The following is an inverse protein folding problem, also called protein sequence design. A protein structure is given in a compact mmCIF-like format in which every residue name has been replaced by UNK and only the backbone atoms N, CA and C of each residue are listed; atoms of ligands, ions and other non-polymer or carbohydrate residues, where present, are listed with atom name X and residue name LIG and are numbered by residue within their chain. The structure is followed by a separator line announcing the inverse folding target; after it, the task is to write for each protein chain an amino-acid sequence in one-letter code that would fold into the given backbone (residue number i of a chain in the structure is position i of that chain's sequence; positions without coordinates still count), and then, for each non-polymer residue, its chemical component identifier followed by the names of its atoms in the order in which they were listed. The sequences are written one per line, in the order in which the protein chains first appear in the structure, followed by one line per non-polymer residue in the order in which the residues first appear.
data_IF_465952954995
#
_entry.id   IF_465952954995
#
_cell.length_a   1.000
_cell.length_b   1.000
_cell.length_c   1.000
_cell.angle_alpha   90.00
_cell.angle_beta   90.00
_cell.angle_gamma   90.00
#
_symmetry.space_group_name_H-M   'P 1'
#
loop_
_entity.id
_entity.type
_entity.pdbx_description
1 polymer ?
#
# COMPACT_ATOMS: atom_id res chain seq x y z
N UNK A 1 17.39 5.56 -13.54
CA UNK A 1 15.87 6.11 -13.78
C UNK A 1 15.04 7.00 -13.08
N UNK A 2 14.59 7.61 -13.19
CA UNK A 2 12.90 8.15 -12.80
C UNK A 2 12.15 7.48 -12.16
N UNK A 3 11.61 8.04 -11.21
CA UNK A 3 10.60 6.88 -10.87
C UNK A 3 9.10 6.95 -11.67
N UNK A 4 8.42 6.17 -11.82
CA UNK A 4 7.51 6.59 -12.70
C UNK A 4 6.14 6.62 -12.17
N UNK A 5 4.84 7.30 -12.39
CA UNK A 5 3.52 7.17 -11.74
C UNK A 5 3.07 7.12 -12.70
N UNK A 6 1.56 6.64 -12.51
CA UNK A 6 0.33 5.85 -13.43
C UNK A 6 -0.74 7.42 -13.24
N UNK A 7 -0.87 8.08 -13.66
CA UNK A 7 -2.02 8.77 -13.41
C UNK A 7 -3.32 8.64 -13.84
N UNK A 8 -4.25 8.24 -12.96
CA UNK A 8 -5.82 7.96 -13.97
C UNK A 8 -6.97 8.55 -12.95
N UNK A 9 -7.58 9.37 -13.78
CA UNK A 9 -8.69 10.01 -14.28
C UNK A 9 -9.32 10.48 -14.68
N UNK A 10 -10.97 10.20 -15.08
CA UNK A 10 -11.43 10.79 -16.28
C UNK A 10 -11.85 12.85 -16.64
N UNK A 11 -11.59 13.18 -14.85
CA UNK A 11 -11.82 14.93 -15.13
C UNK A 11 -10.17 15.25 -15.93
N UNK A 12 -9.79 15.43 -16.70
CA UNK A 12 -8.69 16.27 -17.28
C UNK A 12 -7.69 16.96 -16.90
N UNK A 13 -8.88 17.88 -16.29
CA UNK A 13 -7.65 19.09 -15.27
C UNK A 13 -7.22 18.63 -13.66
N UNK A 14 -8.14 17.53 -13.42
CA UNK A 14 -7.24 16.82 -12.16
C UNK A 14 -5.97 16.39 -12.87
N UNK A 15 -6.37 15.14 -14.04
CA UNK A 15 -4.74 14.77 -14.26
C UNK A 15 -3.96 15.42 -15.02
N UNK A 16 -4.53 16.99 -15.96
CA UNK A 16 -3.04 17.95 -15.91
C UNK A 16 -2.42 19.13 -14.95
N UNK A 17 -3.35 19.02 -13.51
CA UNK A 17 -2.90 19.45 -12.37
C UNK A 17 -1.65 18.43 -11.44
N UNK A 18 -2.30 16.90 -11.36
CA UNK A 18 -1.40 16.36 -10.82
C UNK A 18 -0.13 15.91 -11.49
N UNK A 19 0.11 15.25 -13.08
CA UNK A 19 0.82 15.39 -13.87
C UNK A 19 2.06 16.32 -13.54
N UNK A 20 1.29 17.89 -13.91
CA UNK A 20 2.17 19.09 -13.76
C UNK A 20 2.92 18.96 -12.54
N UNK A 21 2.33 18.61 -11.20
CA UNK A 21 2.96 18.96 -9.86
C UNK A 21 4.13 17.73 -9.83
N UNK A 22 3.46 16.73 -10.31
CA UNK A 22 4.40 15.97 -10.34
C UNK A 22 6.00 15.36 -11.30
N UNK A 23 5.54 15.75 -11.90
CA UNK A 23 6.73 16.35 -13.33
C UNK A 23 7.95 17.76 -12.84
N UNK A 24 7.60 18.08 -11.67
CA UNK A 24 8.01 19.46 -10.83
C UNK A 24 8.92 18.75 -10.04
N UNK A 25 8.05 17.13 -9.03
CA UNK A 25 8.89 16.87 -8.34
C UNK A 25 10.13 15.91 -9.00
N UNK A 26 10.08 15.64 -10.37
CA UNK A 26 11.07 14.66 -10.89
C UNK A 26 10.93 13.50 -10.84
N UNK A 27 9.54 13.52 -11.03
CA UNK A 27 8.97 12.26 -11.45
C UNK A 27 8.48 12.03 -13.15
N UNK A 28 8.37 10.51 -13.55
CA UNK A 28 8.11 10.28 -14.86
C UNK A 28 6.73 10.30 -14.76
N UNK A 29 5.66 10.61 -15.62
CA UNK A 29 3.77 10.75 -15.42
C UNK A 29 3.48 10.31 -17.04
N UNK A 30 2.74 9.02 -16.73
CA UNK A 30 1.47 8.99 -17.56
C UNK A 30 0.35 9.21 -17.09
N UNK A 31 -0.42 9.05 -18.37
CA UNK A 31 -2.25 9.06 -17.81
C UNK A 31 -2.78 8.77 -18.39
N UNK A 32 -3.88 8.02 -17.91
CA UNK A 32 -4.86 7.46 -18.17
C UNK A 32 -6.53 7.84 -17.86
N UNK A 33 -7.50 7.69 -18.44
CA UNK A 33 -8.50 8.56 -18.75
C UNK A 33 -9.68 7.85 -18.43
N UNK A 34 -9.48 6.62 -18.34
CA UNK A 34 -10.89 5.22 -18.26
C UNK A 34 -9.53 3.80 -17.59
N UNK A 35 -10.52 3.20 -16.93
CA UNK A 35 -9.77 1.65 -16.05
C UNK A 35 -9.56 0.91 -17.44
N UNK A 36 -10.13 1.01 -18.52
CA UNK A 36 -9.27 0.14 -19.48
C UNK A 36 -8.15 0.25 -19.83
N UNK A 37 -7.55 1.99 -20.49
CA UNK A 37 -6.33 2.64 -20.31
C UNK A 37 -5.70 2.46 -19.47
N UNK A 38 -6.01 2.22 -18.05
CA UNK A 38 -4.99 2.51 -17.36
C UNK A 38 -4.71 0.88 -16.84
N UNK A 39 -6.06 0.04 -17.08
CA UNK A 39 -5.01 -1.40 -16.83
C UNK A 39 -4.17 -1.98 -17.97
N UNK A 40 -3.89 -1.18 -19.26
CA UNK A 40 -3.10 -1.71 -20.54
C UNK A 40 -1.96 -0.76 -20.08
N UNK A 41 -2.02 0.00 -19.69
CA UNK A 41 -0.86 0.93 -18.75
C UNK A 41 -0.18 -0.12 -17.99
N UNK A 42 -0.43 -0.17 -16.91
CA UNK A 42 -0.23 -1.00 -16.15
C UNK A 42 0.41 -2.31 -16.43
N UNK A 43 -0.47 -3.17 -17.09
CA UNK A 43 0.10 -4.09 -18.07
C UNK A 43 1.64 -4.13 -18.63
N UNK A 44 1.48 -2.91 -19.30
CA UNK A 44 2.21 -2.74 -20.49
C UNK A 44 4.08 -1.74 -19.95
N UNK A 45 3.40 -1.50 -18.82
CA UNK A 45 5.24 -0.55 -18.12
C UNK A 45 5.29 -1.08 -16.84
N UNK A 46 6.20 -0.75 -16.35
CA UNK A 46 6.27 -0.78 -14.92
C UNK A 46 6.80 0.38 -14.17
N UNK A 47 5.23 1.26 -13.36
CA UNK A 47 5.26 1.70 -12.01
C UNK A 47 5.57 2.03 -11.25
N UNK A 48 6.22 2.81 -10.19
CA UNK A 48 6.66 3.00 -9.00
C UNK A 48 5.66 3.41 -8.19
N UNK A 49 3.80 3.87 -8.47
CA UNK A 49 2.84 4.13 -7.76
C UNK A 49 1.71 4.32 -8.75
N UNK A 50 0.56 4.15 -8.72
CA UNK A 50 -0.49 4.47 -9.21
C UNK A 50 -1.63 5.43 -8.54
N UNK A 51 -1.98 6.75 -9.10
CA UNK A 51 -2.45 7.44 -8.32
C UNK A 51 -4.10 6.86 -9.36
N UNK A 52 -5.09 6.55 -8.36
CA UNK A 52 -6.52 5.86 -9.24
C UNK A 52 -7.65 6.51 -8.92
N UNK A 53 -8.31 7.16 -9.59
CA UNK A 53 -9.87 7.70 -9.05
C UNK A 53 -10.94 6.50 -9.42
N UNK A 54 -11.56 7.02 -8.05
CA UNK A 54 -12.62 5.38 -7.51
C UNK A 54 -13.84 5.70 -8.86
N UNK A 55 -14.27 6.69 -9.12
CA UNK A 55 -15.30 6.78 -10.40
C UNK A 55 -14.36 7.31 -12.29
N UNK A 56 -14.33 5.84 -12.48
CA UNK A 56 -14.10 5.58 -13.79
C UNK A 56 -15.12 5.53 -14.55
N UNK A 57 -15.00 5.68 -15.81
CA UNK A 57 -15.47 4.84 -17.15
C UNK A 57 -15.31 3.47 -17.27
N UNK A 58 -16.03 2.44 -18.04
CA UNK A 58 -15.44 1.06 -18.07
C UNK A 58 -15.66 0.39 -17.23
N UNK A 59 -14.01 0.45 -16.62
CA UNK A 59 -14.03 -0.42 -15.08
C UNK A 59 -14.01 0.84 -14.35
N UNK A 60 -14.54 0.75 -13.32
CA UNK A 60 -14.35 1.53 -11.96
C UNK A 60 -12.74 1.60 -11.31
N UNK A 61 -12.81 2.48 -10.46
CA UNK A 61 -11.07 2.05 -10.11
C UNK A 61 -10.99 1.08 -8.62
N UNK A 62 -12.12 0.41 -8.74
CA UNK A 62 -11.77 -0.74 -7.43
C UNK A 62 -11.92 -1.92 -8.58
N UNK A 63 -12.28 -2.17 -8.86
CA UNK A 63 -12.11 -3.53 -10.59
C UNK A 63 -10.66 -3.08 -10.71
N UNK A 64 -10.55 -2.20 -11.06
CA UNK A 64 -8.48 -1.45 -11.52
C UNK A 64 -8.05 -2.20 -10.82
N UNK A 65 -8.05 -1.98 -9.44
CA UNK A 65 -6.90 -2.03 -8.21
C UNK A 65 -6.84 -3.22 -8.19
N UNK A 66 -8.10 -4.24 -8.30
CA UNK A 66 -8.47 -5.62 -8.04
C UNK A 66 -7.08 -6.33 -9.12
N UNK A 67 -7.84 -6.05 -10.55
CA UNK A 67 -6.84 -6.90 -11.14
C UNK A 67 -5.49 -6.27 -11.69
N UNK A 68 -5.12 -5.21 -11.24
CA UNK A 68 -3.76 -4.97 -10.86
C UNK A 68 -3.22 -5.84 -9.75
N UNK A 69 -3.87 -5.94 -8.78
CA UNK A 69 -2.97 -7.11 -7.81
C UNK A 69 -3.11 -8.04 -8.15
N UNK A 70 -3.84 -8.95 -9.63
CA UNK A 70 -3.59 -10.33 -9.61
C UNK A 70 -1.86 -9.96 -10.20
N UNK A 71 -1.61 -9.15 -10.95
CA UNK A 71 -0.16 -9.50 -11.13
C UNK A 71 1.20 -7.81 -10.57
N UNK A 72 0.59 -7.54 -9.67
CA UNK A 72 1.71 -6.13 -9.26
C UNK A 72 1.22 -6.10 -8.09
N UNK A 73 2.13 -6.00 -6.96
CA UNK A 73 1.90 -4.94 -5.42
C UNK A 73 2.36 -3.63 -5.83
N UNK A 74 2.55 -3.15 -6.57
CA UNK A 74 3.11 -1.41 -7.14
C UNK A 74 2.28 -0.73 -6.35
N UNK A 75 2.66 -0.14 -5.08
CA UNK A 75 1.41 1.01 -4.49
C UNK A 75 0.50 1.88 -4.98
N UNK A 76 -0.54 1.80 -4.86
CA UNK A 76 -2.07 2.55 -5.19
C UNK A 76 -2.08 3.51 -4.20
N UNK A 77 -2.40 4.55 -4.39
CA UNK A 77 -3.22 5.34 -3.79
C UNK A 77 -4.89 5.77 -4.51
N UNK A 78 -5.81 5.40 -3.58
CA UNK A 78 -7.13 5.60 -4.08
C UNK A 78 -7.32 7.06 -3.97
N UNK A 79 -8.06 7.58 -5.41
CA UNK A 79 -8.57 9.67 -5.33
C UNK A 79 -10.27 9.39 -4.93
N UNK A 80 -11.08 9.58 -3.93
CA UNK A 80 -12.32 9.25 -4.02
C UNK A 80 -13.22 10.58 -3.48
N UNK A 81 -14.48 10.68 -3.63
CA UNK A 81 -15.40 11.63 -3.74
C UNK A 81 -15.64 11.27 -2.00
N UNK A 82 -16.18 12.85 -1.46
CA UNK A 82 -15.95 13.42 -0.54
C UNK A 82 -17.45 12.31 0.08
N UNK A 83 -17.64 11.30 1.03
CA UNK A 83 -19.29 11.06 1.81
C UNK A 83 -18.97 10.05 2.31
N UNK A 84 -18.30 8.59 1.70
CA UNK A 84 -18.36 7.33 1.58
C UNK A 84 -17.46 6.86 2.44
N UNK A 85 -17.49 6.32 3.86
CA UNK A 85 -16.58 5.78 4.67
C UNK A 85 -16.88 4.01 4.31
N UNK A 86 -17.97 3.65 3.13
CA UNK A 86 -17.91 2.08 2.81
C UNK A 86 -16.86 2.32 1.50
N UNK A 87 -16.84 3.79 0.73
CA UNK A 87 -15.82 3.55 -0.78
C UNK A 87 -14.60 3.50 0.05
N UNK A 88 -14.14 4.06 1.20
CA UNK A 88 -12.67 3.56 1.63
C UNK A 88 -12.30 2.12 2.36
N UNK A 89 -13.31 1.82 2.94
CA UNK A 89 -13.58 0.65 3.59
C UNK A 89 -13.18 -0.29 2.00
N UNK A 90 -14.39 -0.33 0.97
CA UNK A 90 -13.77 -1.23 -0.06
C UNK A 90 -12.74 -0.92 -1.04
N UNK A 91 -12.41 0.30 -1.12
CA UNK A 91 -10.64 0.80 -1.73
C UNK A 91 -10.05 -0.04 -1.13
N UNK A 92 -9.81 0.02 0.14
CA UNK A 92 -8.42 -1.07 1.06
C UNK A 92 -8.78 -2.68 0.85
N UNK A 93 -10.15 -2.99 0.89
CA UNK A 93 -10.39 -4.60 0.29
C UNK A 93 -9.91 -4.81 -0.78
N UNK A 94 -10.00 -4.02 -1.88
CA UNK A 94 -9.32 -4.45 -3.17
C UNK A 94 -8.22 -4.31 -3.20
N UNK A 95 -7.29 -3.70 -2.51
CA UNK A 95 -5.94 -3.70 -2.23
C UNK A 95 -4.97 -2.27 -2.78
N UNK A 96 -5.85 -1.07 -2.28
CA UNK A 96 -5.35 0.17 -1.99
C UNK A 96 -4.45 0.09 -0.80
N UNK A 97 -3.44 1.10 -1.02
CA UNK A 97 -2.29 1.34 0.10
C UNK A 97 -2.73 2.29 0.70
N UNK A 98 -3.10 3.52 0.46
CA UNK A 98 -3.56 4.61 0.74
C UNK A 98 -5.12 5.29 -0.10
N UNK A 99 -5.89 6.37 0.53
CA UNK A 99 -6.72 6.86 -0.19
C UNK A 99 -6.82 8.21 0.27
N UNK A 100 -7.04 9.43 -0.87
CA UNK A 100 -7.30 10.49 -0.81
C UNK A 100 -8.48 11.12 -1.29
N UNK A 101 -9.51 11.92 -0.41
CA UNK A 101 -10.74 12.42 -0.52
C UNK A 101 -10.82 13.54 -1.78
N UNK A 102 -11.66 13.51 -2.59
CA UNK A 102 -11.98 14.78 -3.31
C UNK A 102 -12.70 15.59 -2.34
N UNK A 103 -12.82 17.05 -2.69
CA UNK A 103 -11.61 17.97 -3.16
C UNK A 103 -10.36 17.85 -2.49
N UNK A 104 -9.11 17.94 -3.17
CA UNK A 104 -7.78 17.38 -2.29
C UNK A 104 -6.82 18.30 -2.39
N UNK A 105 -5.96 18.89 -1.34
CA UNK A 105 -4.56 19.96 -2.07
C UNK A 105 -3.40 19.41 -2.97
N UNK A 106 -3.30 19.49 -4.00
CA UNK A 106 -2.39 19.05 -4.54
C UNK A 106 -0.95 18.64 -3.47
N UNK A 107 -0.23 19.79 -2.58
CA UNK A 107 0.42 19.76 -1.74
C UNK A 107 -0.02 18.53 -1.02
N UNK A 108 -1.15 17.57 -0.60
CA UNK A 108 -1.66 16.30 0.27
C UNK A 108 -1.01 15.22 -0.76
N UNK A 109 -1.05 15.14 -1.81
CA UNK A 109 -0.96 14.10 -2.47
C UNK A 109 0.26 14.22 -3.14
N UNK A 110 1.39 14.59 -2.84
CA UNK A 110 2.55 15.19 -3.03
C UNK A 110 3.47 14.63 -1.95
N UNK A 111 2.59 15.09 -0.90
CA UNK A 111 2.99 14.33 0.38
C UNK A 111 3.03 12.99 0.88
N UNK A 112 1.97 12.65 0.14
CA UNK A 112 1.65 10.93 0.52
C UNK A 112 2.58 10.23 -0.89
N UNK A 113 2.85 10.83 -1.65
CA UNK A 113 3.25 10.11 -3.16
C UNK A 113 4.74 10.13 -2.67
N UNK A 114 5.15 11.32 -1.87
CA UNK A 114 7.33 11.18 -1.33
C UNK A 114 7.27 10.30 -0.10
N UNK A 115 6.08 10.08 0.89
CA UNK A 115 5.73 8.89 2.06
C UNK A 115 6.32 7.71 1.50
N UNK A 116 5.25 7.39 0.56
CA UNK A 116 5.30 5.95 -0.33
C UNK A 116 6.40 5.68 -0.63
N UNK A 117 6.63 6.69 -1.66
CA UNK A 117 7.99 6.57 -2.83
C UNK A 117 9.00 6.30 -1.64
N UNK A 118 9.66 6.98 -0.57
CA UNK A 118 10.27 7.05 0.32
C UNK A 118 10.83 5.70 0.77
N UNK A 119 9.58 5.23 1.02
CA UNK A 119 9.88 3.39 1.58
C UNK A 119 9.99 2.67 0.44
N UNK A 120 9.97 2.85 -0.64
CA UNK A 120 10.43 1.92 -1.88
C UNK A 120 11.98 2.08 -2.12
N UNK A 121 12.45 3.28 -2.08
CA UNK A 121 13.40 3.33 -2.72
C UNK A 121 15.36 3.11 -1.96
N UNK A 122 14.99 2.10 -0.83
CA UNK A 122 15.79 1.83 -0.12
C UNK A 122 16.58 0.67 -1.10
N UNK A 123 16.95 1.12 -2.36
CA UNK A 123 18.03 0.23 -2.95
C UNK A 123 19.12 -0.18 -2.77
N UNK A 124 20.03 -1.05 -2.22
CA UNK A 124 21.37 -1.43 -2.45
C UNK A 124 22.54 -0.55 -1.99
N UNK A 125 22.49 -0.90 -0.43
CA UNK A 125 23.70 -0.57 0.38
C UNK A 125 24.06 -2.20 0.57
N UNK A 126 25.11 -2.43 1.18
CA UNK A 126 25.59 -3.42 1.37
C UNK A 126 24.96 -4.24 2.89
N UNK A 127 24.70 -5.20 2.23
CA UNK A 127 23.78 -6.34 4.13
C UNK A 127 24.22 -5.88 5.00
N UNK A 128 24.21 -5.33 5.84
CA UNK A 128 24.28 -5.13 6.93
C UNK A 128 23.23 -6.16 7.84
N UNK A 129 24.24 -7.11 8.54
CA UNK A 129 23.28 -8.10 9.37
C UNK A 129 22.44 -7.79 10.23
N UNK A 130 22.77 -6.35 10.52
CA UNK A 130 21.54 -5.83 11.33
C UNK A 130 20.16 -5.22 11.03
N UNK A 131 19.79 -5.42 9.58
CA UNK A 131 19.04 -4.64 9.18
C UNK A 131 18.00 -6.04 8.56
N UNK A 132 18.89 -7.40 9.27
CA UNK A 132 18.28 -8.85 9.08
C UNK A 132 17.58 -9.31 10.34
N UNK A 133 16.00 -9.77 10.64
CA UNK A 133 14.93 -9.86 11.24
C UNK A 133 15.09 -11.44 11.06
N UNK A 134 15.84 -11.86 11.63
CA UNK A 134 14.95 -13.61 11.50
C UNK A 134 13.84 -13.70 13.08
N UNK A 135 12.78 -14.28 12.60
CA UNK A 135 11.92 -14.97 13.33
C UNK A 135 11.08 -16.21 12.59
N UNK A 136 11.84 -17.21 13.79
CA UNK A 136 11.11 -18.95 13.14
C UNK A 136 11.67 -19.35 12.26
N UNK A 137 11.18 -19.24 10.81
CA UNK A 137 11.71 -19.48 9.73
C UNK A 137 11.29 -18.38 8.60
N UNK A 138 10.73 -17.18 9.39
CA UNK A 138 10.91 -15.85 8.36
C UNK A 138 12.28 -15.04 8.76
N UNK A 139 12.67 -14.72 7.58
CA UNK A 139 13.50 -13.83 7.25
C UNK A 139 13.37 -12.70 6.93
N UNK A 140 13.18 -11.23 7.63
CA UNK A 140 12.63 -9.94 6.96
C UNK A 140 14.12 -9.18 6.88
N UNK A 141 14.15 -9.07 5.60
CA UNK A 141 15.17 -7.51 5.48
C UNK A 141 14.76 -6.48 5.22
N UNK A 142 14.99 -5.71 6.48
CA UNK A 142 14.19 -4.78 6.52
C UNK A 142 14.66 -2.94 5.70
N UNK A 143 16.33 -3.35 5.28
CA UNK A 143 16.49 -2.53 4.42
C UNK A 143 15.97 -2.56 2.87
N UNK A 144 16.25 -3.93 2.46
CA UNK A 144 15.55 -3.83 0.99
C UNK A 144 14.03 -4.26 0.92
N UNK A 145 13.53 -3.97 2.28
CA UNK A 145 11.85 -4.43 2.34
C UNK A 145 11.22 -5.64 2.04
N UNK A 146 12.37 -6.79 2.01
CA UNK A 146 11.93 -8.38 1.31
C UNK A 146 11.47 -9.02 2.17
N UNK A 147 10.49 -10.36 2.02
CA UNK A 147 10.15 -11.08 3.72
C UNK A 147 10.19 -12.19 2.63
N UNK A 148 11.24 -13.23 3.59
CA UNK A 148 11.35 -14.51 2.96
C UNK A 148 10.87 -15.78 4.02
N UNK A 149 9.74 -16.49 3.30
CA UNK A 149 9.64 -18.08 4.48
C UNK A 149 9.99 -18.93 3.58
N UNK A 150 10.94 -19.99 4.69
CA UNK A 150 11.30 -21.15 3.91
C UNK A 150 12.28 -21.04 2.77
N UNK A 151 13.13 -19.53 2.64
CA UNK A 151 14.21 -19.29 1.66
C UNK A 151 12.93 -18.99 0.45
N UNK A 152 11.45 -18.99 0.12
CA UNK A 152 10.83 -18.40 -0.84
C UNK A 152 10.57 -16.77 -0.54
N UNK A 153 10.66 -15.96 -1.72
CA UNK A 153 10.54 -14.56 -1.63
C UNK A 153 8.85 -14.37 -1.68
N UNK A 154 8.59 -13.62 -0.64
CA UNK A 154 6.65 -12.90 -0.24
C UNK A 154 6.82 -12.05 -0.74
N UNK A 155 5.88 -11.81 -1.50
CA UNK A 155 6.07 -10.16 -2.16
C UNK A 155 5.08 -9.68 -1.45
N UNK A 156 4.92 -8.53 -0.37
CA UNK A 156 4.09 -7.34 0.12
C UNK A 156 4.11 -5.85 -0.26
N UNK A 157 2.95 -6.04 -0.43
CA UNK A 157 2.81 -4.14 -0.46
C UNK A 157 3.61 -3.24 0.34
N UNK A 158 3.47 -2.26 0.41
CA UNK A 158 4.26 -1.13 1.16
C UNK A 158 3.07 -1.05 2.63
N UNK A 159 2.44 -0.98 2.91
CA UNK A 159 1.84 -1.57 3.97
C UNK A 159 1.30 -2.53 5.13
N UNK A 160 1.74 -3.67 3.97
CA UNK A 160 1.63 -5.08 4.59
C UNK A 160 3.04 -5.14 5.24
N UNK A 161 4.30 -4.80 4.50
CA UNK A 161 5.69 -4.65 4.89
C UNK A 161 5.36 -3.95 6.42
N UNK A 162 5.33 -2.51 6.55
CA UNK A 162 5.26 -1.87 7.70
C UNK A 162 4.16 -1.96 8.48
N UNK A 163 3.53 -3.05 8.62
CA UNK A 163 2.56 -3.65 9.44
C UNK A 163 3.65 -4.74 10.04
N UNK A 164 3.78 -5.64 9.03
CA UNK A 164 4.39 -7.20 9.68
C UNK A 164 6.10 -6.96 10.29
N UNK A 165 6.31 -5.65 9.94
CA UNK A 165 7.96 -5.55 10.44
C UNK A 165 7.65 -4.43 11.87
N UNK A 166 6.60 -3.29 11.74
CA UNK A 166 6.27 -3.18 13.48
C UNK A 166 6.37 -4.31 14.25
N UNK A 167 5.30 -4.99 13.71
CA UNK A 167 4.63 -6.29 14.79
C UNK A 167 5.51 -7.40 15.15
N UNK A 168 6.50 -7.49 14.08
CA UNK A 168 7.72 -8.77 14.67
C UNK A 168 8.89 -7.50 15.42
N UNK A 169 9.26 -6.53 15.17
CA UNK A 169 10.27 -5.97 16.04
C UNK A 169 9.69 -5.35 17.12
N UNK A 170 8.72 -6.03 17.70
CA UNK A 170 8.42 -6.15 18.90
C UNK A 170 7.22 -6.90 19.48
N UNK A 171 7.85 -8.76 19.51
CA UNK A 171 7.07 -9.84 19.33
C UNK A 171 6.68 -9.72 20.65
N UNK A 172 5.12 -10.42 20.92
CA UNK A 172 4.32 -10.66 21.80
C UNK A 172 3.56 -9.34 22.48
N UNK A 173 3.84 -8.17 21.62
CA UNK A 173 3.38 -7.01 22.21
C UNK A 173 2.00 -6.60 21.19
N UNK A 174 0.82 -6.45 22.10
CA UNK A 174 -0.28 -5.99 21.59
C UNK A 174 -0.39 -4.53 21.26
N UNK A 175 -0.50 -4.34 20.15
CA UNK A 175 -0.94 -3.12 18.93
C UNK A 175 -2.88 -3.15 19.38
N UNK A 176 -3.22 -1.63 19.81
CA UNK A 176 -4.70 -1.66 18.92
C UNK A 176 -5.08 -0.77 17.89
N UNK A 177 -5.67 -1.27 17.11
CA UNK A 177 -6.29 -1.07 15.58
C UNK A 177 -5.97 0.58 15.22
N UNK A 178 -6.29 1.21 16.44
CA UNK A 178 -5.76 2.85 16.48
C UNK A 178 -4.20 3.24 16.36
N UNK A 179 -3.76 2.29 17.84
CA UNK A 179 -2.42 2.57 17.55
C UNK A 179 -1.37 1.96 16.00
N UNK A 180 -1.96 0.88 15.35
CA UNK A 180 -1.07 0.46 14.47
C UNK A 180 -2.02 1.53 13.01
N UNK A 181 -3.03 2.22 13.20
CA UNK A 181 -3.48 2.82 12.19
C UNK A 181 -2.38 3.97 12.27
N UNK A 182 -2.36 4.86 13.35
CA UNK A 182 -1.79 5.85 13.93
C UNK A 182 -0.28 5.68 13.39
N UNK A 183 0.11 4.77 13.38
CA UNK A 183 1.95 4.35 13.98
C UNK A 183 2.13 3.95 12.55
N UNK A 184 0.98 3.20 10.92
CA UNK A 184 1.13 2.86 9.86
C UNK A 184 0.67 4.01 9.22
N UNK A 185 -0.12 4.55 9.55
CA UNK A 185 -0.72 5.92 8.34
C UNK A 185 -0.45 6.89 8.85
N UNK A 186 0.04 7.29 9.99
CA UNK A 186 0.18 8.32 10.54
C UNK A 186 -0.76 9.19 10.91
N UNK A 187 -0.64 10.69 11.74
CA UNK A 187 -1.36 11.58 12.78
C UNK A 187 -2.58 12.44 11.28
N UNK A 188 -2.20 12.19 9.84
CA UNK A 188 -3.49 12.61 9.03
C UNK A 188 -4.39 11.63 8.57
N UNK A 189 -4.65 10.45 8.64
CA UNK A 189 -5.27 9.73 8.57
C UNK A 189 -6.73 9.55 9.34
N UNK A 190 -7.86 10.52 8.44
CA UNK A 190 -9.19 10.54 9.33
C UNK A 190 -9.72 8.85 8.95
N UNK A 191 -9.00 8.18 8.39
CA UNK A 191 -9.93 6.60 8.18
C UNK A 191 -10.51 5.50 9.35
N UNK A 192 -11.06 4.63 8.96
CA UNK A 192 -11.82 3.46 10.11
C UNK A 192 -10.08 3.04 10.49
N UNK A 193 -10.47 2.23 11.77
CA UNK A 193 -9.63 1.55 12.27
C UNK A 193 -9.83 -0.25 11.21
N UNK A 194 -10.89 -0.28 10.71
CA UNK A 194 -11.14 -1.38 10.42
C UNK A 194 -10.09 -1.19 8.67
N UNK A 195 -9.56 -0.38 8.91
CA UNK A 195 -8.70 -0.60 7.34
C UNK A 195 -7.32 -1.28 7.95
N UNK A 196 -7.05 -1.56 9.03
CA UNK A 196 -6.28 -2.30 9.69
C UNK A 196 -6.55 -3.56 9.50
N UNK A 197 -7.67 -4.44 9.63
CA UNK A 197 -8.01 -5.30 9.78
C UNK A 197 -8.14 -6.29 8.33
N UNK A 198 -8.13 -5.07 7.63
CA UNK A 198 -8.35 -5.50 5.69
C UNK A 198 -6.82 -6.05 5.60
N UNK A 199 -5.55 -5.38 5.89
CA UNK A 199 -4.77 -5.28 5.80
C UNK A 199 -3.83 -6.54 6.39
N UNK A 200 -4.38 -6.60 7.66
CA UNK A 200 -3.94 -7.90 8.62
C UNK A 200 -4.00 -9.00 7.71
N UNK A 201 -5.22 -9.00 7.74
CA UNK A 201 -5.96 -10.40 6.91
C UNK A 201 -5.08 -10.74 5.45
N UNK A 202 -4.96 -9.88 4.60
CA UNK A 202 -4.47 -10.08 3.63
C UNK A 202 -2.63 -10.05 3.93
N UNK A 203 -2.11 -9.93 4.68
CA UNK A 203 -1.00 -10.65 5.19
C UNK A 203 -0.65 -11.30 5.68
N UNK A 204 -2.09 -12.48 6.39
CA UNK A 204 -1.76 -13.47 6.56
C UNK A 204 -2.08 -14.32 5.27
N UNK A 205 -2.90 -13.88 4.59
CA UNK A 205 -3.25 -14.81 3.02
C UNK A 205 -1.88 -14.72 2.33
N UNK A 206 -0.83 -13.89 2.73
CA UNK A 206 0.86 -13.92 1.59
C UNK A 206 1.32 -14.66 2.94
N UNK A 207 1.52 -14.53 3.91
CA UNK A 207 2.11 -15.36 4.69
C UNK A 207 2.28 -16.65 5.77
N UNK A 208 0.63 -16.64 5.91
CA UNK A 208 0.67 -17.87 6.70
C UNK A 208 0.15 -18.79 6.17
N UNK A 209 0.83 -20.55 6.40
CA UNK A 209 0.08 -21.41 5.62
C UNK A 209 -1.79 -21.62 5.81
N UNK A 210 -2.36 -21.38 6.87
CA UNK A 210 -3.82 -21.36 6.95
C UNK A 210 -3.89 -19.76 7.98
N UNK A 211 -4.11 -18.75 7.39
CA UNK A 211 -4.83 -17.35 7.82
C UNK A 211 -5.56 -17.64 9.29
N UNK A 212 -6.36 -18.92 9.09
CA UNK A 212 -7.35 -18.97 10.77
C UNK A 212 -6.40 -19.56 11.48
N UNK A 213 -6.07 -20.00 11.37
CA UNK A 213 -5.00 -20.55 12.15
C UNK A 213 -3.43 -20.25 12.13
N UNK A 214 -2.88 -19.05 12.09
CA UNK A 214 -1.64 -18.11 12.10
C UNK A 214 -0.95 -18.82 13.18
N UNK A 215 0.66 -18.55 12.17
CA UNK A 215 1.86 -18.69 12.78
C UNK A 215 2.40 -17.68 13.17
N UNK A 216 2.56 -17.05 12.67
CA UNK A 216 3.02 -14.96 13.12
C UNK A 216 2.33 -14.53 13.70
N UNK A 217 1.20 -13.76 12.93
CA UNK A 217 0.71 -12.91 13.44
C UNK A 217 -0.80 -13.15 14.12
N UNK A 218 -0.98 -12.75 15.16
CA UNK A 218 -2.23 -13.13 16.20
C UNK A 218 -3.00 -11.97 16.54
N UNK A 219 -4.35 -12.66 16.56
CA UNK A 219 -5.38 -11.36 17.06
C UNK A 219 -5.85 -11.79 18.54
N UNK A 220 -5.56 -10.34 19.26
CA UNK A 220 -6.07 -10.46 20.24
C UNK A 220 -7.62 -10.05 20.73
N UNK A 221 -8.47 -10.57 20.81
CA UNK A 221 -9.65 -10.71 20.66
C UNK A 221 -10.37 -9.27 21.40
N UNK A 222 -10.79 -8.69 21.28
CA UNK A 222 -11.03 -7.54 21.81
C UNK A 222 -10.33 -5.98 21.69
N UNK A 223 -8.94 -6.72 21.42
CA UNK A 223 -7.82 -5.39 21.75
C UNK A 223 -7.33 -5.26 20.14
N UNK A 224 -6.49 -6.07 19.47
CA UNK A 224 -5.58 -5.53 18.52
C UNK A 224 -4.95 -7.10 17.75
N UNK A 225 -3.75 -6.37 17.38
CA UNK A 225 -2.60 -7.50 16.63
C UNK A 225 -1.41 -7.70 17.62
N UNK A 226 -0.50 -8.80 17.38
CA UNK A 226 0.59 -8.88 17.63
C UNK A 226 1.48 -9.95 17.00
N UNK A 227 2.74 -10.25 16.93
CA UNK A 227 3.07 -11.17 16.03
C UNK A 227 3.77 -11.86 17.48
N UNK A 228 3.81 -13.03 17.21
CA UNK A 228 4.22 -14.10 18.10
C UNK A 228 5.79 -14.53 18.35
N UNK A 229 6.40 -14.47 19.15
CA UNK A 229 7.76 -14.57 19.46
C UNK A 229 8.58 -15.89 19.47
#
# INVERSE_FOLDING_TARGET
MGKKILVVDDEKLIVKGLRFSLLQEGYEVDCAYDGEEALTFARSNEYDMILLDVMLPKFDGFEVCQQVREFSDVPIIMLTAKGDDMDKILGLEYGADDYITKPFNVLEVKARVKAIMRRTSKKEEKVDESNILMKHDMKIDRESRRVFIEDEEISLTAKEFDLLELLALNPDKVYSRDQLLNMIWKYEYSGDARTVDVHIRRLREKIEKNPSNPKYVFTKWGVGYYFKG
#
